data_IF_547432216905
#
_entry.id   IF_547432216905
#
_cell.length_a   1.000
_cell.length_b   1.000
_cell.length_c   1.000
_cell.angle_alpha   90.00
_cell.angle_beta   90.00
_cell.angle_gamma   90.00
#
_symmetry.space_group_name_H-M   'P 1'
#
loop_
_entity.id
_entity.type
_entity.pdbx_description
1 polymer ?
#
# COMPACT_ATOMS: atom_id res chain seq x y z
N UNK A 1 16.45 -16.29 -16.85
CA UNK A 1 16.12 -14.91 -15.97
C UNK A 1 14.91 -15.17 -15.08
N UNK A 2 14.29 -14.33 -13.91
CA UNK A 2 13.22 -14.45 -13.05
C UNK A 2 12.75 -13.21 -12.81
N UNK A 3 11.47 -12.88 -12.68
CA UNK A 3 10.94 -11.24 -13.10
C UNK A 3 10.44 -11.35 -11.39
N UNK A 4 10.84 -10.23 -10.51
CA UNK A 4 10.02 -10.28 -9.05
C UNK A 4 9.31 -8.65 -9.57
N UNK A 5 8.12 -8.48 -8.97
CA UNK A 5 6.79 -7.70 -9.15
C UNK A 5 6.38 -7.26 -7.83
N UNK A 6 6.87 -5.42 -7.74
CA UNK A 6 6.02 -5.14 -5.93
C UNK A 6 5.39 -4.03 -7.06
N UNK A 7 4.16 -4.59 -5.93
CA UNK A 7 2.74 -3.48 -6.34
C UNK A 7 1.84 -2.91 -5.15
N UNK A 8 2.14 -1.61 -5.38
CA UNK A 8 0.83 -0.76 -4.33
C UNK A 8 0.02 -0.74 -4.82
N UNK A 9 -1.41 -0.98 -4.03
CA UNK A 9 -2.81 -1.15 -4.64
C UNK A 9 -3.53 -0.29 -3.04
N UNK A 10 -4.46 0.08 -3.73
CA UNK A 10 -5.49 1.29 -3.07
C UNK A 10 -6.93 0.89 -3.86
N UNK A 11 -7.63 0.56 -2.31
CA UNK A 11 -8.63 -0.33 -2.58
C UNK A 11 -10.05 0.71 -2.04
N UNK A 12 -11.13 0.92 -2.24
CA UNK A 12 -11.95 2.35 -1.88
C UNK A 12 -12.49 1.43 -0.30
N UNK A 13 -12.71 2.44 0.11
CA UNK A 13 -12.92 2.49 1.88
C UNK A 13 -14.59 1.21 2.22
N UNK A 14 -15.23 1.18 0.66
CA UNK A 14 -16.35 0.21 0.97
C UNK A 14 -16.43 -0.90 0.79
N UNK A 15 -14.90 -1.57 0.85
CA UNK A 15 -14.55 -3.21 0.52
C UNK A 15 -15.01 -4.02 2.03
N UNK A 16 -15.65 -5.02 1.62
CA UNK A 16 -15.06 -5.83 3.05
C UNK A 16 -13.78 -6.74 2.86
N UNK A 17 -13.20 -7.57 3.75
CA UNK A 17 -11.70 -8.20 3.64
C UNK A 17 -12.25 -9.17 2.51
N UNK A 18 -13.39 -9.89 2.41
CA UNK A 18 -13.47 -10.65 1.34
C UNK A 18 -13.88 -10.41 -0.03
N UNK A 19 -14.18 -8.94 -0.70
CA UNK A 19 -14.01 -8.16 -1.63
C UNK A 19 -12.68 -7.93 -1.71
N UNK A 20 -11.49 -7.26 -1.11
CA UNK A 20 -10.31 -7.38 -1.00
C UNK A 20 -9.91 -8.56 -1.48
N UNK A 21 -9.90 -9.65 -0.79
CA UNK A 21 -9.45 -11.27 -1.11
C UNK A 21 -9.69 -11.43 -2.46
N UNK A 22 -10.85 -11.95 -3.02
CA UNK A 22 -11.37 -11.99 -4.28
C UNK A 22 -10.88 -11.29 -5.35
N UNK A 23 -10.35 -9.73 -5.09
CA UNK A 23 -9.86 -9.06 -5.87
C UNK A 23 -8.36 -8.76 -5.85
N UNK A 24 -7.76 -9.38 -5.15
CA UNK A 24 -6.68 -9.88 -4.80
C UNK A 24 -6.13 -11.16 -5.91
N UNK A 25 -6.81 -11.45 -6.07
CA UNK A 25 -6.83 -13.48 -6.32
C UNK A 25 -7.19 -12.88 -7.87
N UNK A 26 -8.20 -12.18 -8.21
CA UNK A 26 -8.24 -12.16 -9.84
C UNK A 26 -7.12 -11.47 -10.33
N UNK A 27 -6.21 -10.07 -9.52
CA UNK A 27 -5.16 -9.68 -10.23
C UNK A 27 -4.17 -10.57 -10.41
N UNK A 28 -4.11 -11.25 -9.44
CA UNK A 28 -2.92 -12.79 -9.19
C UNK A 28 -2.94 -13.52 -10.30
N UNK A 29 -3.61 -13.60 -10.46
CA UNK A 29 -4.74 -14.98 -11.55
C UNK A 29 -3.89 -14.00 -13.22
N UNK A 30 -4.56 -13.07 -13.27
CA UNK A 30 -4.25 -12.52 -14.48
C UNK A 30 -3.05 -11.89 -14.99
N UNK A 31 -2.40 -11.89 -13.65
CA UNK A 31 -0.68 -11.15 -13.81
C UNK A 31 0.02 -12.59 -14.49
N UNK A 32 -0.41 -13.75 -13.75
CA UNK A 32 0.44 -14.64 -13.69
C UNK A 32 0.42 -15.54 -15.38
N UNK A 33 -1.18 -15.35 -15.59
CA UNK A 33 -1.40 -15.91 -17.36
C UNK A 33 -0.74 -15.21 -18.49
N UNK A 34 -0.94 -13.69 -17.82
CA UNK A 34 -0.05 -12.66 -19.10
C UNK A 34 1.25 -12.72 -19.16
N UNK A 35 2.02 -12.71 -17.77
CA UNK A 35 3.55 -12.76 -17.81
C UNK A 35 4.01 -14.11 -16.55
N UNK A 36 4.26 -15.11 -17.46
CA UNK A 36 4.73 -16.34 -16.89
C UNK A 36 5.77 -16.14 -16.46
N UNK A 37 7.12 -15.54 -16.36
CA UNK A 37 8.00 -14.77 -16.31
C UNK A 37 8.40 -14.68 -14.62
N UNK A 38 6.74 -13.68 -14.00
CA UNK A 38 6.87 -13.50 -12.95
C UNK A 38 7.34 -14.42 -12.46
N UNK A 39 7.98 -14.76 -11.34
CA UNK A 39 7.69 -15.79 -10.05
C UNK A 39 6.94 -15.46 -9.04
N UNK A 40 7.54 -14.38 -8.55
CA UNK A 40 7.25 -13.96 -7.19
C UNK A 40 6.44 -12.04 -7.29
N UNK A 41 5.42 -12.07 -6.64
CA UNK A 41 4.36 -11.04 -7.02
C UNK A 41 4.56 -10.66 -5.00
N UNK A 42 4.73 -9.66 -4.30
CA UNK A 42 4.74 -8.64 -3.31
C UNK A 42 3.61 -7.84 -3.37
N UNK A 43 2.59 -7.84 -2.93
CA UNK A 43 1.59 -6.59 -2.92
C UNK A 43 1.12 -5.94 -1.28
N UNK A 44 1.47 -5.13 -1.16
CA UNK A 44 0.72 -3.57 -0.35
C UNK A 44 -0.49 -3.32 -0.59
N UNK A 45 -1.53 -3.81 0.22
CA UNK A 45 -3.08 -3.29 -0.04
C UNK A 45 -3.49 -2.36 1.39
N UNK A 46 -3.79 -1.41 1.21
CA UNK A 46 -4.21 0.11 1.81
C UNK A 46 -5.73 0.07 1.58
N UNK A 47 -6.39 0.26 2.21
CA UNK A 47 -7.69 0.86 2.29
C UNK A 47 -8.47 2.52 2.00
N UNK A 48 -8.60 3.23 1.35
CA UNK A 48 -8.57 4.38 1.30
C UNK A 48 -9.74 4.92 1.96
N UNK A 49 -9.32 5.47 3.67
CA UNK A 49 -10.41 5.85 4.13
C UNK A 49 -10.15 7.30 4.13
N UNK A 50 -11.48 7.68 3.74
CA UNK A 50 -12.23 8.89 3.37
C UNK A 50 -12.39 9.34 5.11
N UNK A 51 -11.36 9.43 6.05
CA UNK A 51 -11.41 10.56 6.95
C UNK A 51 -10.77 9.94 8.26
N UNK A 52 -9.41 10.58 7.96
CA UNK A 52 -9.05 11.72 8.99
C UNK A 52 -7.40 11.17 8.56
N UNK A 53 -6.84 12.37 7.99
CA UNK A 53 -5.22 12.78 7.65
C UNK A 53 -4.84 13.21 9.08
N UNK A 54 -4.27 11.94 10.16
CA UNK A 54 -3.57 12.21 10.95
C UNK A 54 -2.49 13.03 10.85
N UNK A 55 -2.55 14.51 10.82
CA UNK A 55 -1.91 15.93 11.19
C UNK A 55 -0.24 15.18 11.76
N UNK A 56 0.64 14.78 10.88
CA UNK A 56 2.30 14.44 11.72
C UNK A 56 2.26 15.61 12.78
N UNK A 57 2.08 15.86 13.52
CA UNK A 57 2.21 16.75 14.76
C UNK A 57 4.26 16.51 14.60
N UNK A 58 4.42 17.35 14.18
CA UNK A 58 6.05 17.98 14.15
C UNK A 58 6.08 18.36 15.04
N UNK A 59 6.32 17.46 16.36
CA UNK A 59 6.83 18.61 17.88
C UNK A 59 8.14 18.23 17.69
N UNK A 60 8.86 20.00 16.56
CA UNK A 60 10.17 19.97 16.97
C UNK A 60 10.65 20.58 18.17
N UNK A 61 11.44 20.29 18.99
CA UNK A 61 11.69 20.81 20.23
C UNK A 61 12.36 22.15 20.18
N UNK A 62 11.77 23.28 20.35
CA UNK A 62 12.24 24.72 20.07
C UNK A 62 13.77 24.61 21.07
N UNK A 63 14.77 24.62 20.28
CA UNK A 63 16.05 24.55 21.26
C UNK A 63 16.37 26.00 21.68
N UNK A 64 15.72 26.55 23.06
CA UNK A 64 16.49 27.71 23.01
C UNK A 64 17.90 28.06 22.95
N UNK A 65 17.82 29.38 22.29
CA UNK A 65 19.36 29.97 22.24
C UNK A 65 19.29 30.69 23.54
N UNK A 66 20.64 31.16 24.19
CA UNK A 66 21.11 31.47 25.42
C UNK A 66 21.25 32.68 24.95
N UNK A 67 20.62 33.58 25.92
CA UNK A 67 20.91 35.19 25.65
C UNK A 67 22.44 35.49 25.74
N UNK A 68 22.89 36.81 25.30
CA UNK A 68 23.70 37.64 25.27
C UNK A 68 24.56 38.03 26.67
#
# INVERSE_FOLDING_TARGET
EHVLLNLDIQFHDRLSADDIEAAVDRLEKQIREKYPEIKHIFLEAEAISIGKRRKKTTDTPTEESPPA
#
